data_IF_608054374169
#
_entry.id   IF_608054374169
#
_cell.length_a   1.000
_cell.length_b   1.000
_cell.length_c   1.000
_cell.angle_alpha   90.00
_cell.angle_beta   90.00
_cell.angle_gamma   90.00
#
_symmetry.space_group_name_H-M   'P 1'
#
loop_
_entity.id
_entity.type
_entity.pdbx_description
1 polymer ?
#
# COMPACT_ATOMS: atom_id res chain seq x y z
N UNK A 1 -13.23 -6.54 -10.25
CA UNK A 1 -13.20 -5.58 -9.26
C UNK A 1 -13.70 -6.02 -8.13
N UNK A 2 -12.93 -5.83 -6.94
CA UNK A 2 -13.05 -5.95 -5.56
C UNK A 2 -12.30 -4.69 -4.89
N UNK A 3 -13.65 -4.24 -4.12
CA UNK A 3 -12.84 -3.12 -3.52
C UNK A 3 -13.64 -2.77 -1.79
N UNK A 4 -13.24 -2.63 -0.85
CA UNK A 4 -13.97 -2.89 0.42
C UNK A 4 -14.30 -4.18 0.85
N UNK A 5 -13.68 -5.11 0.21
CA UNK A 5 -13.83 -6.53 1.01
C UNK A 5 -14.78 -6.93 -0.25
N UNK A 6 -15.86 -5.73 -1.17
CA UNK A 6 -16.76 -6.51 -1.79
C UNK A 6 -17.09 -6.88 -2.93
N UNK A 7 -17.23 -7.48 -3.72
CA UNK A 7 -17.06 -8.06 -4.80
C UNK A 7 -17.98 -7.41 -6.05
N UNK A 8 -17.82 -7.07 -6.70
CA UNK A 8 -18.41 -5.93 -8.00
C UNK A 8 -19.11 -7.04 -8.88
N UNK A 9 -18.28 -8.22 -9.19
CA UNK A 9 -18.62 -9.20 -10.73
C UNK A 9 -20.47 -9.32 -10.63
N UNK A 10 -21.21 -9.13 -9.63
CA UNK A 10 -22.49 -9.03 -9.68
C UNK A 10 -23.33 -7.87 -9.37
N UNK A 11 -23.04 -6.78 -9.22
CA UNK A 11 -23.29 -5.50 -9.39
C UNK A 11 -23.40 -4.46 -10.35
N UNK A 12 -22.39 -4.67 -10.89
CA UNK A 12 -21.69 -3.91 -12.19
C UNK A 12 -20.93 -4.43 -13.11
N UNK A 13 -21.35 -4.05 -14.54
CA UNK A 13 -20.65 -4.64 -15.63
C UNK A 13 -19.44 -3.45 -15.62
N UNK A 14 -18.33 -4.08 -15.84
CA UNK A 14 -16.86 -3.28 -15.90
C UNK A 14 -16.56 -3.40 -17.57
N UNK A 15 -16.84 -1.54 -18.17
CA UNK A 15 -16.85 -1.46 -19.13
C UNK A 15 -14.96 -1.57 -19.74
N UNK A 16 -14.42 -0.71 -18.92
CA UNK A 16 -12.91 -0.06 -19.36
C UNK A 16 -12.32 0.05 -17.90
N UNK A 17 -10.99 -0.21 -17.71
CA UNK A 17 -9.97 0.31 -16.46
C UNK A 17 -9.04 1.06 -17.04
N UNK A 18 -8.62 2.47 -17.20
CA UNK A 18 -7.61 3.15 -17.25
C UNK A 18 -7.24 3.48 -16.29
N UNK A 19 -5.23 3.01 -16.27
CA UNK A 19 -4.80 2.48 -15.78
C UNK A 19 -3.49 3.33 -15.96
N UNK A 20 -2.92 4.47 -15.46
CA UNK A 20 -1.74 4.68 -15.86
C UNK A 20 -0.50 3.99 -15.58
N UNK A 21 0.46 4.19 -16.65
CA UNK A 21 1.71 3.10 -16.40
C UNK A 21 2.65 3.74 -15.62
N UNK A 22 2.75 4.87 -15.39
CA UNK A 22 3.13 5.66 -14.06
C UNK A 22 2.67 6.89 -13.42
N UNK A 23 2.79 7.12 -12.33
CA UNK A 23 2.33 8.37 -11.89
C UNK A 23 2.83 9.41 -11.94
N UNK A 24 2.12 10.84 -12.08
CA UNK A 24 2.54 12.13 -12.62
C UNK A 24 3.60 12.77 -11.56
N UNK A 25 4.60 13.38 -12.28
CA UNK A 25 5.84 13.64 -11.72
C UNK A 25 5.86 14.98 -12.06
N UNK A 26 5.69 15.93 -10.73
CA UNK A 26 6.25 17.20 -10.60
C UNK A 26 7.99 17.91 -10.43
N UNK A 27 8.22 18.15 -11.08
CA UNK A 27 9.83 18.40 -11.23
C UNK A 27 9.64 20.21 -10.95
N UNK A 28 10.56 20.74 -9.93
CA UNK A 28 10.93 21.73 -9.84
C UNK A 28 12.55 22.29 -11.15
N UNK A 29 12.63 23.05 -11.11
CA UNK A 29 13.45 23.74 -11.94
C UNK A 29 13.69 24.81 -11.76
N UNK A 30 15.29 25.16 -12.17
CA UNK A 30 16.09 26.49 -12.00
C UNK A 30 17.03 26.37 -13.20
N UNK A 31 16.79 27.89 -13.63
CA UNK A 31 17.73 28.13 -14.99
C UNK A 31 19.06 27.90 -14.87
N UNK A 32 20.19 27.05 -15.58
CA UNK A 32 20.97 27.43 -15.40
C UNK A 32 22.09 28.54 -15.86
N UNK A 33 23.06 29.62 -16.06
CA UNK A 33 23.22 30.39 -16.29
C UNK A 33 23.66 30.65 -17.47
N UNK A 34 23.76 29.73 -18.16
CA UNK A 34 24.34 29.46 -19.63
C UNK A 34 23.21 28.19 -20.42
N UNK A 35 23.01 27.12 -19.97
CA UNK A 35 22.77 25.95 -20.76
C UNK A 35 22.04 25.66 -20.03
N UNK A 36 20.79 24.63 -20.19
CA UNK A 36 20.33 23.87 -19.20
C UNK A 36 19.66 24.55 -18.27
N UNK A 37 18.98 22.78 -17.31
CA UNK A 37 18.41 23.64 -15.90
C UNK A 37 18.58 22.51 -14.61
N UNK A 38 18.45 23.26 -13.32
CA UNK A 38 19.12 22.49 -12.40
C UNK A 38 18.10 22.19 -12.20
N UNK A 39 17.46 20.78 -11.56
CA UNK A 39 16.74 20.10 -10.88
C UNK A 39 16.70 19.96 -9.63
N UNK A 40 16.11 20.82 -9.04
CA UNK A 40 15.79 20.86 -7.68
C UNK A 40 15.17 20.16 -6.87
N UNK A 41 13.86 19.91 -7.16
CA UNK A 41 12.36 18.78 -6.42
C UNK A 41 12.26 18.06 -7.40
N UNK A 42 11.75 16.71 -7.61
CA UNK A 42 11.04 16.03 -8.05
C UNK A 42 9.88 15.51 -6.95
N UNK A 43 8.69 15.52 -7.55
CA UNK A 43 7.84 14.91 -6.33
C UNK A 43 6.90 13.70 -7.04
N UNK A 44 6.67 12.88 -6.63
CA UNK A 44 5.98 11.64 -7.12
C UNK A 44 4.54 11.63 -6.76
N UNK A 45 3.52 12.35 -7.46
CA UNK A 45 2.24 12.55 -7.38
C UNK A 45 1.60 11.03 -7.06
N UNK A 46 0.35 11.45 -6.21
CA UNK A 46 -1.08 10.12 -6.31
C UNK A 46 -0.96 9.47 -7.77
N UNK A 47 -1.40 8.31 -7.85
CA UNK A 47 -1.81 7.74 -9.03
C UNK A 47 -3.50 7.77 -9.05
N UNK A 48 -4.12 7.61 -9.89
CA UNK A 48 -5.46 7.98 -10.52
C UNK A 48 -5.76 6.51 -10.94
N UNK A 49 -6.84 5.94 -11.28
CA UNK A 49 -7.51 4.72 -11.70
C UNK A 49 -8.91 5.00 -12.01
N UNK A 50 -9.92 5.31 -12.98
CA UNK A 50 -10.76 5.37 -13.21
C UNK A 50 -11.41 3.77 -14.10
N UNK A 51 -12.65 3.96 -13.72
CA UNK A 51 -13.10 2.55 -14.00
C UNK A 51 -15.01 3.17 -14.87
N UNK A 52 -14.89 3.00 -15.62
CA UNK A 52 -16.17 3.06 -16.60
C UNK A 52 -17.00 1.55 -16.56
N UNK A 53 -17.92 1.83 -15.90
CA UNK A 53 -19.31 0.50 -15.65
C UNK A 53 -20.48 1.21 -16.11
N UNK A 54 -21.50 -0.02 -16.12
CA UNK A 54 -22.84 -0.14 -16.83
C UNK A 54 -23.46 -0.87 -15.25
N UNK A 55 -24.86 -0.16 -14.97
CA UNK A 55 -25.62 -1.26 -14.42
C UNK A 55 -26.54 -1.83 -14.99
N UNK A 56 -27.18 -3.19 -14.44
CA UNK A 56 -28.79 -3.38 -15.26
C UNK A 56 -29.13 -4.18 -13.90
N UNK A 57 -30.25 -3.00 -13.42
CA UNK A 57 -31.18 -3.41 -12.58
C UNK A 57 -32.34 -2.55 -12.64
N UNK A 58 -33.40 -3.53 -12.15
CA UNK A 58 -35.22 -3.53 -12.49
C UNK A 58 -34.82 -2.02 -11.30
N UNK A 59 -34.22 -2.47 -10.12
CA UNK A 59 -34.38 -1.48 -8.50
C UNK A 59 -32.73 -0.66 -8.48
N UNK A 60 -32.99 0.06 -9.75
CA UNK A 60 -32.01 1.01 -9.54
C UNK A 60 -31.49 2.00 -8.36
N UNK A 61 -32.34 2.18 -7.80
CA UNK A 61 -32.06 3.34 -6.55
C UNK A 61 -31.84 2.83 -5.40
N UNK A 62 -32.31 1.43 -4.98
CA UNK A 62 -31.58 0.65 -3.98
C UNK A 62 -30.37 0.23 -4.43
N UNK A 63 -29.73 -0.67 -5.77
CA UNK A 63 -28.36 -0.33 -6.39
C UNK A 63 -27.52 0.83 -6.08
N UNK A 64 -27.99 2.12 -6.58
CA UNK A 64 -27.06 3.50 -6.57
C UNK A 64 -27.03 3.34 -4.54
N UNK A 65 -27.74 3.56 -3.86
CA UNK A 65 -27.97 3.50 -2.24
C UNK A 65 -26.86 2.75 -1.65
N UNK A 66 -26.95 1.59 -2.07
CA UNK A 66 -25.79 0.10 -1.56
C UNK A 66 -24.38 0.87 -2.14
N UNK A 67 -24.38 1.31 -3.34
CA UNK A 67 -23.14 1.49 -4.21
C UNK A 67 -22.38 2.83 -3.46
N UNK A 68 -23.53 3.26 -3.00
CA UNK A 68 -22.82 4.65 -2.71
C UNK A 68 -22.44 4.49 -1.07
N UNK A 69 -22.80 3.64 -0.44
CA UNK A 69 -22.48 3.20 0.99
C UNK A 69 -21.23 1.88 1.39
N UNK A 70 -20.91 1.21 -0.06
CA UNK A 70 -19.77 0.88 -0.59
C UNK A 70 -18.64 1.43 -0.48
N UNK A 71 -18.77 2.92 -1.50
CA UNK A 71 -17.97 3.87 -1.82
C UNK A 71 -17.42 5.07 -0.73
N UNK A 72 -18.08 5.31 0.53
CA UNK A 72 -18.29 6.25 1.50
C UNK A 72 -16.92 5.72 1.98
N UNK A 73 -15.75 6.00 2.13
CA UNK A 73 -14.91 5.11 3.10
C UNK A 73 -14.28 6.47 3.52
N UNK A 74 -13.46 6.17 5.18
CA UNK A 74 -12.86 7.51 5.22
C UNK A 74 -11.25 7.42 5.35
N UNK A 75 -10.90 6.01 4.58
CA UNK A 75 -9.45 5.36 4.82
C UNK A 75 -9.42 5.01 3.28
N UNK A 76 -7.95 5.29 2.70
CA UNK A 76 -7.64 3.73 1.78
C UNK A 76 -8.41 2.91 2.01
N UNK A 77 -9.02 2.15 1.18
CA UNK A 77 -9.32 0.49 1.19
C UNK A 77 -8.65 -0.26 0.18
N UNK A 78 -8.61 -1.48 0.04
CA UNK A 78 -7.82 -2.27 -1.07
C UNK A 78 -9.15 -2.16 -1.85
N UNK A 79 -8.11 -1.88 -2.99
CA UNK A 79 -9.03 -2.36 -4.80
C UNK A 79 -7.72 -3.02 -5.44
N UNK A 80 -8.33 -4.24 -6.03
CA UNK A 80 -7.90 -5.44 -6.75
C UNK A 80 -8.90 -5.35 -7.89
N UNK A 81 -8.24 -5.57 -9.11
CA UNK A 81 -8.61 -6.61 -10.44
C UNK A 81 -8.56 -7.90 -10.58
N UNK A 82 -9.42 -8.09 -11.66
CA UNK A 82 -8.99 -9.90 -11.99
C UNK A 82 -8.08 -10.07 -13.09
N UNK A 83 -7.90 -8.88 -13.69
CA UNK A 83 -6.52 -9.03 -14.47
C UNK A 83 -5.03 -8.68 -13.89
N UNK A 84 -4.89 -8.49 -12.56
CA UNK A 84 -4.14 -8.55 -11.53
C UNK A 84 -3.76 -8.89 -10.52
N UNK A 85 -4.42 -10.09 -10.14
CA UNK A 85 -4.90 -11.22 -8.93
C UNK A 85 -3.85 -10.47 -7.72
N UNK A 86 -2.55 -10.75 -8.39
CA UNK A 86 -1.25 -11.06 -7.67
C UNK A 86 -0.83 -9.46 -6.58
N UNK A 87 -1.62 -8.24 -7.45
CA UNK A 87 -1.59 -7.23 -6.55
C UNK A 87 -2.74 -6.22 -6.03
N UNK A 88 -2.62 -5.64 -5.35
CA UNK A 88 -3.47 -4.73 -4.67
C UNK A 88 -3.10 -3.13 -4.75
N UNK A 89 -4.48 -2.16 -4.86
CA UNK A 89 -4.25 -0.93 -4.76
C UNK A 89 -4.60 -0.01 -2.99
N UNK A 90 -3.96 0.18 -2.45
CA UNK A 90 -4.90 1.04 -1.47
C UNK A 90 -5.71 2.63 -1.64
N UNK A 91 -6.80 2.27 -2.18
CA UNK A 91 -7.04 3.73 -3.41
C UNK A 91 -8.82 4.04 -2.27
N UNK A 92 -9.00 5.37 -2.19
CA UNK A 92 -9.99 5.71 -2.27
C UNK A 92 -10.78 6.81 -3.17
N UNK A 93 -12.12 6.62 -3.27
CA UNK A 93 -13.08 6.85 -4.66
C UNK A 93 -12.70 8.57 -4.38
N UNK A 94 -12.07 9.65 -5.30
CA UNK A 94 -12.84 10.73 -5.26
C UNK A 94 -13.19 11.49 -6.36
N UNK A 95 -14.01 12.41 -6.56
CA UNK A 95 -14.70 13.17 -7.55
C UNK A 95 -16.25 12.09 -7.52
N UNK A 96 -17.20 13.23 -7.97
CA UNK A 96 -18.76 12.46 -8.08
C UNK A 96 -18.72 11.32 -9.07
N UNK A 97 -19.35 10.11 -8.44
CA UNK A 97 -20.08 9.02 -9.17
C UNK A 97 -20.51 9.56 -10.14
N UNK A 98 -19.97 9.97 -11.41
CA UNK A 98 -20.93 9.95 -12.44
C UNK A 98 -22.35 9.02 -12.72
N UNK A 99 -23.43 8.89 -12.72
CA UNK A 99 -24.31 8.28 -13.31
C UNK A 99 -25.41 8.35 -14.69
N UNK A 100 -25.65 7.99 -15.78
CA UNK A 100 -26.38 8.49 -16.58
C UNK A 100 -27.20 7.13 -16.90
N UNK A 101 -28.87 7.55 -17.04
CA UNK A 101 -30.02 6.58 -17.23
C UNK A 101 -29.75 6.77 -18.75
N UNK A 102 -29.47 5.62 -19.25
CA UNK A 102 -29.14 5.51 -20.59
C UNK A 102 -30.66 4.94 -20.76
N UNK A 103 -31.20 4.11 -20.96
CA UNK A 103 -32.55 3.70 -21.06
C UNK A 103 -33.18 2.30 -20.08
N UNK A 104 -34.67 2.13 -20.08
CA UNK A 104 -35.25 1.34 -19.29
C UNK A 104 -34.92 0.72 -18.13
N UNK A 105 -33.67 0.33 -18.08
CA UNK A 105 -33.02 -1.00 -17.26
C UNK A 105 -31.45 -1.29 -17.22
N UNK A 106 -30.64 -0.16 -17.66
CA UNK A 106 -29.18 0.38 -17.99
C UNK A 106 -29.28 1.67 -17.61
N UNK A 107 -28.31 1.83 -16.73
CA UNK A 107 -27.41 3.01 -16.17
C UNK A 107 -26.16 2.67 -16.77
N UNK A 108 -25.45 3.94 -17.08
CA UNK A 108 -23.66 3.93 -17.65
C UNK A 108 -23.27 4.79 -16.37
N UNK A 109 -22.08 4.26 -15.93
CA UNK A 109 -21.32 5.27 -14.85
C UNK A 109 -19.67 5.33 -14.96
N UNK A 110 -19.34 5.88 -14.39
CA UNK A 110 -17.59 6.04 -13.99
C UNK A 110 -17.32 6.68 -12.29
N UNK A 111 -16.37 5.99 -11.98
CA UNK A 111 -15.86 5.56 -10.89
C UNK A 111 -14.08 6.46 -10.87
N UNK A 112 -13.83 7.57 -10.36
CA UNK A 112 -12.43 7.66 -9.98
C UNK A 112 -12.06 7.72 -8.93
N UNK A 113 -10.86 6.28 -8.51
CA UNK A 113 -10.52 6.26 -7.51
C UNK A 113 -8.88 6.87 -7.36
N UNK A 114 -8.27 7.49 -6.35
CA UNK A 114 -7.07 7.76 -5.82
C UNK A 114 -6.27 6.94 -5.24
N UNK A 115 -4.96 6.40 -5.85
CA UNK A 115 -4.10 5.62 -4.88
C UNK A 115 -2.90 6.59 -4.05
N UNK A 116 -3.10 7.19 -3.30
CA UNK A 116 -2.41 8.17 -2.03
C UNK A 116 -0.72 7.71 -2.44
N UNK A 117 -0.27 6.65 -1.85
CA UNK A 117 0.80 6.23 -1.97
C UNK A 117 1.35 5.86 -3.36
N UNK A 118 0.52 5.56 -4.61
CA UNK A 118 0.74 5.68 -6.06
C UNK A 118 1.76 4.65 -6.42
N UNK A 119 1.18 3.30 -5.48
CA UNK A 119 2.16 1.79 -5.97
C UNK A 119 1.14 1.04 -6.09
N UNK A 120 1.27 0.06 -6.47
CA UNK A 120 0.87 -1.41 -6.28
C UNK A 120 1.58 -2.18 -5.57
N UNK A 121 0.65 -2.90 -4.20
CA UNK A 121 1.43 -3.68 -3.29
C UNK A 121 1.11 -5.25 -3.65
N UNK A 122 2.04 -5.84 -3.50
CA UNK A 122 2.12 -7.43 -4.08
C UNK A 122 1.03 -7.96 -2.64
N UNK A 123 -0.02 -9.06 -3.31
CA UNK A 123 -1.20 -9.45 -2.36
C UNK A 123 -0.60 -10.67 -1.63
N UNK A 124 1.01 -10.92 -1.58
CA UNK A 124 1.71 -11.83 -1.36
C UNK A 124 2.96 -11.57 -0.23
N UNK A 125 2.87 -11.99 1.01
CA UNK A 125 4.40 -11.53 1.78
C UNK A 125 5.49 -12.85 1.87
N UNK A 126 6.36 -12.37 1.95
CA UNK A 126 7.59 -13.44 1.74
C UNK A 126 8.24 -13.24 3.35
N UNK A 127 7.32 -14.84 3.99
CA UNK A 127 8.26 -14.95 5.19
C UNK A 127 9.61 -15.33 5.65
N UNK A 128 10.48 -14.51 6.26
CA UNK A 128 11.44 -15.42 6.50
C UNK A 128 11.86 -15.77 7.65
N UNK A 129 12.15 -16.97 8.36
CA UNK A 129 11.80 -17.83 10.07
C UNK A 129 13.45 -18.23 9.86
N UNK A 130 14.15 -17.87 11.10
CA UNK A 130 15.27 -18.51 11.53
C UNK A 130 15.29 -20.08 12.06
N UNK A 131 13.88 -20.45 12.24
CA UNK A 131 13.69 -21.82 12.54
C UNK A 131 13.79 -21.57 14.27
N UNK A 132 13.85 -22.68 14.87
CA UNK A 132 13.88 -23.15 16.65
C UNK A 132 15.58 -22.71 17.00
N UNK A 133 16.28 -22.99 16.14
CA UNK A 133 17.72 -22.63 16.38
C UNK A 133 17.95 -21.09 17.00
N UNK A 134 19.02 -20.51 17.30
CA UNK A 134 19.06 -19.46 18.45
C UNK A 134 20.32 -18.62 18.22
N UNK A 135 21.08 -19.00 16.77
CA UNK A 135 21.96 -18.47 16.80
C UNK A 135 22.57 -16.91 17.19
N UNK A 136 23.77 -17.07 17.42
CA UNK A 136 24.55 -15.57 17.91
C UNK A 136 24.30 -14.49 16.69
N UNK A 137 23.91 -14.72 15.41
CA UNK A 137 23.87 -14.20 13.81
C UNK A 137 23.12 -14.65 13.08
N UNK A 138 22.14 -13.86 13.20
CA UNK A 138 21.51 -14.61 11.38
C UNK A 138 21.56 -13.37 10.39
N UNK A 139 21.96 -14.52 9.25
CA UNK A 139 21.42 -13.72 8.44
C UNK A 139 20.37 -13.70 7.27
N UNK A 140 19.51 -12.65 6.58
CA UNK A 140 18.55 -13.14 5.81
C UNK A 140 19.08 -12.40 4.37
N UNK A 141 19.14 -13.28 3.16
CA UNK A 141 19.20 -12.31 1.97
C UNK A 141 17.78 -11.78 1.52
N UNK A 142 17.39 -11.31 1.58
CA UNK A 142 15.96 -10.11 1.33
C UNK A 142 16.49 -9.70 -0.20
N UNK A 143 15.57 -10.29 -1.21
CA UNK A 143 15.21 -9.83 -2.25
C UNK A 143 14.29 -9.07 -2.65
N UNK A 144 13.98 -7.83 -2.87
CA UNK A 144 13.15 -6.99 -3.68
C UNK A 144 12.76 -7.19 -5.07
N UNK A 145 12.12 -7.78 -5.50
CA UNK A 145 11.65 -7.93 -6.94
C UNK A 145 10.81 -6.71 -7.48
N UNK A 146 10.56 -5.98 -6.55
CA UNK A 146 9.57 -4.47 -7.15
C UNK A 146 10.68 -3.87 -7.43
N UNK A 147 9.97 -2.60 -8.18
CA UNK A 147 10.53 -1.13 -8.68
C UNK A 147 10.68 -0.30 -7.74
N UNK A 148 10.03 -0.49 -6.70
CA UNK A 148 10.11 0.08 -5.37
C UNK A 148 10.17 -0.31 -4.14
N UNK A 149 11.39 0.81 -3.52
CA UNK A 149 11.95 0.27 -2.13
C UNK A 149 11.09 -0.36 -1.10
N UNK A 150 11.19 -1.66 -0.87
CA UNK A 150 10.27 -2.55 0.49
C UNK A 150 10.60 -2.42 2.07
N UNK A 151 10.03 -1.99 2.60
CA UNK A 151 9.98 -1.97 3.73
C UNK A 151 9.88 -3.09 4.82
N UNK A 152 10.79 -4.15 5.03
CA UNK A 152 10.50 -5.06 6.25
C UNK A 152 9.73 -4.72 7.59
N UNK A 153 9.11 -5.78 7.83
CA UNK A 153 9.01 -5.55 8.85
C UNK A 153 9.58 -6.75 9.78
N UNK A 154 9.76 -6.24 10.53
CA UNK A 154 11.19 -7.17 11.90
C UNK A 154 10.31 -7.78 12.85
N UNK A 155 10.12 -9.21 13.65
CA UNK A 155 9.38 -9.46 14.72
C UNK A 155 10.40 -10.19 15.34
N UNK A 156 11.20 -9.93 16.58
CA UNK A 156 12.51 -10.54 17.27
C UNK A 156 11.27 -10.54 18.90
N UNK A 157 11.94 -12.12 18.95
CA UNK A 157 11.10 -12.45 20.00
C UNK A 157 12.57 -12.65 20.93
N UNK A 158 12.81 -12.00 22.40
CA UNK A 158 13.94 -12.45 23.59
C UNK A 158 13.38 -12.75 24.19
N UNK A 159 14.10 -14.35 24.35
CA UNK A 159 13.61 -15.20 25.29
C UNK A 159 14.68 -15.33 26.71
N UNK A 160 15.37 -14.17 26.70
CA UNK A 160 16.51 -14.45 27.64
C UNK A 160 15.87 -12.77 28.85
N UNK A 161 16.09 -12.95 29.89
CA UNK A 161 16.09 -11.66 30.97
C UNK A 161 16.59 -10.37 30.16
N UNK A 162 17.78 -10.42 30.04
CA UNK A 162 18.19 -9.10 29.16
C UNK A 162 18.62 -9.73 27.81
N UNK A 163 18.77 -8.43 27.13
CA UNK A 163 19.60 -8.50 25.51
C UNK A 163 19.80 -7.15 25.24
N UNK A 164 20.41 -7.89 23.67
CA UNK A 164 21.19 -6.61 23.00
C UNK A 164 20.48 -6.94 21.35
N UNK A 165 19.95 -6.38 20.71
CA UNK A 165 19.87 -6.94 19.20
C UNK A 165 20.40 -5.76 18.52
N UNK A 166 20.87 -6.10 17.31
CA UNK A 166 21.63 -5.40 16.35
C UNK A 166 20.71 -5.95 15.09
N UNK A 167 20.31 -4.81 14.38
CA UNK A 167 20.03 -5.16 13.00
C UNK A 167 20.55 -4.16 12.53
N UNK A 168 21.49 -5.01 11.22
CA UNK A 168 22.27 -4.55 10.13
C UNK A 168 22.24 -4.44 8.64
N UNK A 169 21.87 -3.58 7.86
CA UNK A 169 21.82 -3.70 6.43
C UNK A 169 22.79 -2.78 5.52
N UNK A 170 22.74 -2.54 4.25
CA UNK A 170 23.11 -1.63 4.04
C UNK A 170 22.88 -0.21 4.02
N UNK A 171 22.07 -0.07 4.75
CA UNK A 171 21.30 1.40 4.50
C UNK A 171 21.77 1.89 5.99
N UNK A 172 21.96 1.29 6.73
CA UNK A 172 22.47 1.46 8.50
C UNK A 172 22.21 0.41 9.32
N UNK A 173 22.25 0.86 10.64
CA UNK A 173 22.30 -0.23 11.51
C UNK A 173 21.14 0.02 13.00
N UNK A 174 20.38 -0.62 13.16
CA UNK A 174 19.67 -0.29 14.37
C UNK A 174 19.70 -0.79 15.30
N UNK A 175 19.86 -0.91 16.52
CA UNK A 175 20.42 -1.33 17.88
C UNK A 175 19.76 -0.95 19.24
N UNK A 176 19.30 -2.35 19.79
CA UNK A 176 18.28 -2.12 21.05
C UNK A 176 18.85 -2.74 21.81
N UNK A 177 18.98 -2.36 23.55
CA UNK A 177 19.51 -3.04 24.50
C UNK A 177 20.99 -2.54 24.37
N UNK A 178 21.26 -2.95 25.79
CA UNK A 178 22.79 -2.35 25.84
C UNK A 178 23.79 -3.77 25.85
N UNK A 179 25.19 -3.53 25.28
CA UNK A 179 25.87 -4.64 24.69
C UNK A 179 26.51 -5.17 26.19
N UNK A 180 26.76 -3.94 27.31
CA UNK A 180 27.32 -4.35 28.67
C UNK A 180 26.44 -4.45 29.79
N UNK A 181 25.46 -4.80 29.74
CA UNK A 181 24.47 -4.40 30.66
C UNK A 181 24.68 -6.21 31.17
N UNK A 182 25.06 -5.65 32.48
CA UNK A 182 24.69 -7.31 33.27
C UNK A 182 23.35 -7.42 33.96
N UNK A 183 23.26 -8.56 33.86
CA UNK A 183 21.35 -9.29 34.76
C UNK A 183 20.74 -8.84 35.56
N UNK A 184 21.06 -7.31 35.89
CA UNK A 184 20.24 -7.20 37.70
C UNK A 184 18.86 -5.98 37.62
N UNK A 185 18.73 -5.62 36.40
CA UNK A 185 18.12 -4.46 37.07
C UNK A 185 16.21 -3.80 36.00
N UNK A 186 16.46 -4.69 35.00
CA UNK A 186 15.45 -4.25 33.41
C UNK A 186 14.42 -4.82 33.46
N UNK A 187 13.67 -3.88 33.00
CA UNK A 187 11.84 -4.02 32.34
C UNK A 187 12.07 -4.72 31.57
N UNK A 188 12.20 -6.03 31.79
CA UNK A 188 11.77 -7.40 30.83
C UNK A 188 10.85 -7.18 29.30
N UNK A 189 11.46 -7.42 28.41
CA UNK A 189 10.18 -6.93 27.28
C UNK A 189 10.88 -8.39 26.46
N UNK A 190 9.41 -9.03 26.45
CA UNK A 190 9.88 -9.49 25.56
C UNK A 190 9.44 -10.25 24.06
N UNK A 191 9.31 -8.94 23.50
CA UNK A 191 8.99 -9.19 21.75
C UNK A 191 8.88 -7.79 21.82
N UNK A 192 9.44 -7.33 20.59
CA UNK A 192 10.33 -5.91 19.87
C UNK A 192 9.26 -5.97 18.26
N UNK A 193 8.55 -5.31 17.86
CA UNK A 193 7.97 -5.34 16.72
C UNK A 193 8.41 -3.82 15.91
N UNK A 194 9.61 -4.18 15.05
CA UNK A 194 10.19 -2.98 14.22
C UNK A 194 9.51 -3.00 13.13
N UNK A 195 8.44 -1.51 12.99
CA UNK A 195 7.99 -1.54 11.23
C UNK A 195 8.33 -0.70 10.75
N UNK A 196 9.33 -0.72 9.36
CA UNK A 196 9.63 0.08 8.59
C UNK A 196 8.66 0.70 8.19
N UNK A 197 7.61 0.58 7.78
CA UNK A 197 6.32 0.64 6.68
C UNK A 197 5.89 2.35 6.69
N UNK A 198 5.76 2.62 7.70
CA UNK A 198 5.77 4.35 8.26
C UNK A 198 6.41 4.68 9.48
N UNK A 199 6.39 5.95 9.57
CA UNK A 199 7.25 7.04 10.31
C UNK A 199 6.90 6.85 11.91
N UNK A 200 6.54 5.86 12.27
CA UNK A 200 5.84 5.48 13.94
C UNK A 200 6.60 4.10 14.35
N UNK A 201 8.01 4.85 14.79
CA UNK A 201 7.91 3.67 15.79
C UNK A 201 6.90 3.63 17.11
N UNK A 202 6.43 2.45 17.33
CA UNK A 202 5.92 2.71 18.64
C UNK A 202 6.51 2.16 19.80
#
# INVERSE_FOLDING_TARGET
MRFNETDFRDLIEIHDIQRDIGNNRSISIDHAPRIGVNIQQQTIDAKYIKVDFSIWSKDRNTLKHKLAGIFNVDSPKELTFSDEPDKYYLAMVIDDISMQEASGRRSNGSIKFIVPDGVAHGSTYKRFDNGQEQPDKVVFNLVNNGNVPAFPVVTVKNNAENGYIGIVNTSGAFEVGDRKEADTETVKRSEVLLDFRGDKIA
#
